data_IF_381255754506
#
_entry.id   IF_381255754506
#
_cell.length_a   1.000
_cell.length_b   1.000
_cell.length_c   1.000
_cell.angle_alpha   90.00
_cell.angle_beta   90.00
_cell.angle_gamma   90.00
#
_symmetry.space_group_name_H-M   'P 1'
#
loop_
_entity.id
_entity.type
_entity.pdbx_description
1 polymer ?
#
# COMPACT_ATOMS: atom_id res chain seq x y z
N UNK A 1 -18.67 -4.84 -46.66
CA UNK A 1 -17.70 -3.70 -45.78
C UNK A 1 -18.51 -3.55 -44.23
N UNK A 2 -19.89 -2.54 -44.49
CA UNK A 2 -20.80 -2.06 -43.72
C UNK A 2 -21.05 -3.06 -42.01
N UNK A 3 -20.99 -4.16 -42.39
CA UNK A 3 -21.28 -5.38 -41.58
C UNK A 3 -20.01 -5.67 -40.35
N UNK A 4 -19.17 -5.29 -40.77
CA UNK A 4 -17.40 -5.39 -39.84
C UNK A 4 -17.68 -4.46 -39.42
N UNK A 5 -17.68 -3.38 -40.30
CA UNK A 5 -17.73 -2.05 -39.29
C UNK A 5 -18.62 -1.87 -38.10
N UNK A 6 -19.31 -2.17 -38.23
CA UNK A 6 -20.87 -2.27 -37.34
C UNK A 6 -20.81 -3.57 -36.11
N UNK A 7 -19.73 -4.39 -36.21
CA UNK A 7 -19.23 -5.48 -34.98
C UNK A 7 -18.32 -4.70 -34.77
N UNK A 8 -17.39 -4.18 -35.21
CA UNK A 8 -16.10 -3.68 -34.61
C UNK A 8 -16.21 -2.34 -33.70
N UNK A 9 -17.54 -1.54 -33.75
CA UNK A 9 -18.05 -0.34 -33.09
C UNK A 9 -18.53 -0.72 -32.28
N UNK A 10 -19.76 -2.03 -32.29
CA UNK A 10 -20.25 -2.58 -31.05
C UNK A 10 -19.26 -2.97 -30.15
N UNK A 11 -18.12 -3.96 -30.67
CA UNK A 11 -17.03 -4.64 -29.35
C UNK A 11 -16.48 -3.33 -28.73
N UNK A 12 -16.33 -1.98 -29.70
CA UNK A 12 -15.29 -1.03 -29.22
C UNK A 12 -16.34 -0.32 -28.20
N UNK A 13 -17.50 -0.37 -28.41
CA UNK A 13 -18.72 0.52 -27.10
C UNK A 13 -18.65 -0.40 -25.99
N UNK A 14 -18.52 -1.61 -26.19
CA UNK A 14 -19.16 -2.64 -24.96
C UNK A 14 -18.02 -2.68 -24.23
N UNK A 15 -16.07 -2.49 -24.85
CA UNK A 15 -15.02 -2.60 -23.94
C UNK A 15 -15.21 -1.15 -23.04
N UNK A 16 -15.55 -0.22 -24.15
CA UNK A 16 -15.51 0.87 -23.44
C UNK A 16 -16.36 1.12 -22.23
N UNK A 17 -17.61 0.57 -22.05
CA UNK A 17 -18.60 0.35 -21.43
C UNK A 17 -18.04 -0.29 -19.40
N UNK A 18 -17.54 -1.43 -20.30
CA UNK A 18 -16.97 -2.17 -18.89
C UNK A 18 -15.52 -1.75 -18.49
N UNK A 19 -14.92 -1.27 -19.15
CA UNK A 19 -13.69 -0.36 -18.74
C UNK A 19 -13.94 1.22 -17.84
N UNK A 20 -15.17 1.50 -18.12
CA UNK A 20 -16.10 2.51 -17.16
C UNK A 20 -16.24 2.24 -15.85
N UNK A 21 -17.07 0.77 -15.94
CA UNK A 21 -17.46 0.36 -14.95
C UNK A 21 -16.69 -0.14 -13.37
N UNK A 22 -15.33 0.08 -13.83
CA UNK A 22 -13.92 -0.65 -12.84
C UNK A 22 -13.73 0.84 -12.33
N UNK A 23 -13.97 2.20 -12.38
CA UNK A 23 -13.34 3.34 -11.89
C UNK A 23 -14.36 3.77 -10.87
N UNK A 24 -14.95 3.25 -10.31
CA UNK A 24 -16.04 3.71 -9.17
C UNK A 24 -15.48 3.29 -7.89
N UNK A 25 -14.98 3.99 -6.82
CA UNK A 25 -14.84 3.79 -5.03
C UNK A 25 -13.68 2.98 -4.49
N UNK A 26 -12.55 3.92 -5.58
CA UNK A 26 -11.22 3.77 -4.19
C UNK A 26 -10.37 5.36 -4.20
N UNK A 27 -10.94 6.46 -4.53
CA UNK A 27 -10.04 7.55 -4.14
C UNK A 27 -10.60 8.60 -2.93
N UNK A 28 -11.90 8.31 -2.45
CA UNK A 28 -12.45 8.80 -1.53
C UNK A 28 -11.98 8.71 -0.27
N UNK A 29 -11.63 7.11 -0.17
CA UNK A 29 -10.97 6.37 1.58
C UNK A 29 -9.45 7.09 1.76
N UNK A 30 -8.59 7.27 0.67
CA UNK A 30 -7.26 8.00 1.01
C UNK A 30 -7.27 9.53 1.45
N UNK A 31 -8.16 10.28 1.36
CA UNK A 31 -7.85 11.94 1.95
C UNK A 31 -8.40 11.38 3.71
N UNK A 32 -9.21 11.15 3.90
CA UNK A 32 -10.31 10.93 5.29
C UNK A 32 -9.39 10.08 6.18
N UNK A 33 -8.27 8.98 5.94
CA UNK A 33 -7.26 8.45 6.96
C UNK A 33 -6.21 8.99 7.35
N UNK A 34 -5.88 10.17 6.64
CA UNK A 34 -4.56 10.73 6.87
C UNK A 34 -5.29 12.73 7.41
N UNK A 35 -6.23 13.00 8.11
CA UNK A 35 -6.30 14.31 8.26
C UNK A 35 -5.22 14.94 9.02
N UNK A 36 -5.06 16.35 9.30
CA UNK A 36 -3.62 16.82 9.61
C UNK A 36 -3.38 16.29 11.19
N UNK A 37 -2.54 15.43 11.30
CA UNK A 37 -2.16 15.13 12.37
C UNK A 37 -1.68 16.04 13.41
N UNK A 38 -1.94 16.57 14.10
CA UNK A 38 -1.99 17.20 15.55
C UNK A 38 -1.25 16.16 16.29
N UNK A 39 0.23 15.04 15.54
CA UNK A 39 0.94 14.20 16.23
C UNK A 39 1.78 13.74 15.88
N UNK A 40 2.79 14.81 15.84
CA UNK A 40 4.29 14.76 15.92
C UNK A 40 4.43 15.77 17.60
N UNK A 41 4.20 15.05 18.08
CA UNK A 41 4.74 15.49 20.00
C UNK A 41 5.12 14.80 20.32
N UNK A 42 6.24 15.04 21.59
CA UNK A 42 7.07 14.05 22.46
C UNK A 42 5.97 13.01 23.03
N UNK A 43 5.18 12.90 22.92
CA UNK A 43 3.73 12.08 24.25
C UNK A 43 4.20 10.72 22.89
N UNK A 44 3.89 10.60 21.87
CA UNK A 44 3.78 9.17 21.28
C UNK A 44 4.95 8.40 21.09
N UNK A 45 5.78 9.00 21.76
CA UNK A 45 7.08 7.61 22.13
C UNK A 45 7.16 7.23 23.65
N UNK A 46 6.40 7.89 24.41
CA UNK A 46 6.11 7.66 25.66
C UNK A 46 5.18 6.70 26.00
N UNK A 47 4.36 5.96 25.02
CA UNK A 47 3.11 5.21 25.63
C UNK A 47 3.15 3.68 25.41
N UNK A 48 4.16 2.86 24.82
CA UNK A 48 4.51 1.45 24.53
C UNK A 48 5.93 1.09 24.46
N UNK A 49 6.72 1.63 24.19
CA UNK A 49 8.34 1.46 24.34
C UNK A 49 8.95 1.59 25.66
N UNK A 50 9.94 0.55 26.01
CA UNK A 50 10.48 0.84 26.94
C UNK A 50 11.67 1.78 26.81
N UNK A 51 12.43 2.74 27.26
CA UNK A 51 13.38 3.46 27.05
C UNK A 51 14.24 2.24 26.26
N UNK A 52 15.25 3.17 24.97
CA UNK A 52 16.35 2.25 24.34
C UNK A 52 17.37 2.19 25.25
N UNK A 53 17.91 1.14 25.84
CA UNK A 53 18.82 1.55 26.42
C UNK A 53 20.16 2.02 26.06
N UNK A 54 21.01 3.10 26.77
CA UNK A 54 22.07 3.91 25.72
C UNK A 54 22.99 3.45 25.24
N UNK A 55 23.74 2.24 25.15
CA UNK A 55 24.63 1.38 24.83
C UNK A 55 23.82 0.79 23.16
N UNK A 56 22.83 1.29 22.99
CA UNK A 56 21.79 1.07 21.87
C UNK A 56 21.55 2.21 20.94
N UNK A 57 21.57 3.30 21.48
CA UNK A 57 20.48 4.08 21.21
C UNK A 57 21.27 5.16 19.80
N UNK A 58 22.57 4.79 19.56
CA UNK A 58 23.16 5.16 18.25
C UNK A 58 23.09 4.32 17.14
N UNK A 59 22.59 3.19 17.20
CA UNK A 59 22.63 2.35 16.30
C UNK A 59 22.29 2.13 15.33
N UNK A 60 22.80 2.30 14.11
CA UNK A 60 21.77 2.28 12.48
C UNK A 60 21.71 0.87 12.23
N UNK A 61 20.88 0.74 11.12
CA UNK A 61 20.74 -0.40 10.58
C UNK A 61 22.02 -0.46 9.64
N UNK A 62 22.49 -1.30 9.72
CA UNK A 62 23.96 -2.00 9.09
C UNK A 62 23.83 -2.24 7.79
N UNK A 63 22.30 -2.97 7.35
CA UNK A 63 22.06 -2.88 5.94
C UNK A 63 21.82 -1.50 5.26
N UNK A 64 22.44 -1.31 4.45
CA UNK A 64 21.77 -0.10 3.41
C UNK A 64 20.48 -0.18 2.68
N UNK A 65 19.61 0.66 3.03
CA UNK A 65 18.61 0.74 2.16
C UNK A 65 18.85 1.08 0.71
N UNK A 66 18.93 0.36 -0.43
CA UNK A 66 19.35 -0.33 -1.48
C UNK A 66 18.78 -1.36 -2.61
N UNK A 67 18.58 -0.73 -3.70
CA UNK A 67 17.78 -1.75 -4.42
C UNK A 67 17.88 -2.98 -4.29
N UNK A 68 18.91 -3.27 -4.22
CA UNK A 68 18.84 -5.14 -2.82
C UNK A 68 18.72 -5.42 -2.35
N UNK A 69 18.73 -4.47 -1.27
CA UNK A 69 18.18 -4.73 0.26
C UNK A 69 16.64 -4.76 0.35
N UNK A 70 15.88 -3.67 -0.33
CA UNK A 70 14.34 -3.13 -0.72
C UNK A 70 14.15 -4.40 -1.33
N UNK A 71 14.60 -5.00 -2.56
CA UNK A 71 14.35 -6.43 -3.36
C UNK A 71 13.91 -7.52 -2.41
N UNK A 72 15.01 -7.55 -2.02
CA UNK A 72 14.96 -8.62 -0.84
C UNK A 72 13.74 -8.58 0.00
N UNK A 73 13.70 -7.57 0.79
CA UNK A 73 13.10 -7.24 1.55
C UNK A 73 11.33 -7.05 1.23
N UNK A 74 11.12 -7.00 0.06
CA UNK A 74 9.68 -7.19 -0.58
C UNK A 74 9.40 -8.85 -0.47
N UNK A 75 10.19 -9.46 -1.40
CA UNK A 75 10.21 -10.63 -1.42
C UNK A 75 9.90 -11.67 0.00
N UNK A 76 10.24 -11.13 1.12
CA UNK A 76 10.27 -11.54 2.53
C UNK A 76 8.80 -11.20 2.68
N UNK A 77 8.60 -10.04 2.83
CA UNK A 77 7.22 -9.40 3.22
C UNK A 77 5.93 -10.15 2.77
N UNK A 78 5.91 -10.21 1.24
CA UNK A 78 5.15 -11.12 0.53
C UNK A 78 4.89 -12.50 0.87
N UNK A 79 6.18 -13.32 1.31
CA UNK A 79 6.10 -14.61 1.84
C UNK A 79 5.61 -14.60 3.39
N UNK A 80 5.88 -13.72 4.43
CA UNK A 80 5.00 -13.65 5.46
C UNK A 80 4.59 -12.71 6.33
N UNK A 81 4.71 -11.22 5.42
CA UNK A 81 3.46 -10.57 6.60
C UNK A 81 2.16 -10.26 6.37
N UNK A 82 2.48 -10.46 4.65
CA UNK A 82 1.24 -9.96 3.99
C UNK A 82 -0.33 -10.13 4.38
N UNK A 83 -0.40 -11.60 4.90
CA UNK A 83 -1.34 -12.32 5.68
C UNK A 83 -1.88 -11.52 6.54
N UNK A 84 -1.10 -11.14 6.97
CA UNK A 84 -2.31 -9.96 8.40
C UNK A 84 -2.01 -8.52 8.23
N UNK A 85 -0.69 -7.91 7.77
CA UNK A 85 -0.21 -7.11 7.38
C UNK A 85 -1.17 -5.63 6.11
N UNK A 86 -1.29 -7.22 4.98
CA UNK A 86 -1.64 -6.75 3.79
C UNK A 86 -0.78 -6.42 3.12
N UNK A 87 -0.97 -5.81 1.69
CA UNK A 87 -0.10 -5.68 0.59
C UNK A 87 0.85 -4.48 1.32
N UNK A 88 0.26 -3.38 1.54
CA UNK A 88 0.32 -2.04 1.95
C UNK A 88 1.02 -1.93 3.01
N UNK A 89 0.70 -2.74 4.30
CA UNK A 89 1.09 -2.57 5.37
C UNK A 89 0.16 -2.01 6.73
N UNK A 90 -1.44 -2.12 5.77
CA UNK A 90 -2.35 -1.33 6.47
C UNK A 90 -2.89 -2.26 7.65
N UNK A 91 -2.69 -3.51 7.69
CA UNK A 91 -2.87 -4.27 8.97
C UNK A 91 -4.80 -5.05 8.22
N UNK A 92 -4.81 -5.19 6.92
CA UNK A 92 -6.04 -4.95 6.15
C UNK A 92 -5.85 -6.60 5.61
N UNK A 93 -5.02 -7.30 6.13
CA UNK A 93 -4.36 -8.75 5.49
C UNK A 93 -5.62 -9.68 5.86
N UNK A 94 -6.13 -10.98 5.05
CA UNK A 94 -6.98 -11.56 4.98
C UNK A 94 -7.15 -12.38 6.34
N UNK A 95 -6.08 -12.46 7.22
CA UNK A 95 -5.96 -12.80 9.08
C UNK A 95 -5.70 -11.56 9.83
N UNK A 96 -6.33 -10.65 9.15
CA UNK A 96 -6.18 -8.94 10.37
C UNK A 96 -7.46 -8.87 10.79
#
# INVERSE_FOLDING_TARGET
>A
MKTRYFVLISLLVLIALILSACSSKAADSVAQRFGPGNGMGPSMMNRHHAQVPAEFAGLTNPIPADEESLARGEEIYAARCTTCHGDYGNGDGPGG
#
